data_IF_698375090186
#
_entry.id   IF_698375090186
#
_cell.length_a   1.000
_cell.length_b   1.000
_cell.length_c   1.000
_cell.angle_alpha   90.00
_cell.angle_beta   90.00
_cell.angle_gamma   90.00
#
_symmetry.space_group_name_H-M   'P 1'
#
loop_
_entity.id
_entity.type
_entity.pdbx_description
1 polymer ?
#
# COMPACT_ATOMS: atom_id res chain seq x y z
N UNK A 1 -9.70 21.82 -2.13
CA UNK A 1 -10.70 21.23 -1.56
C UNK A 1 -9.98 19.67 -0.96
N UNK A 2 -10.40 19.44 0.04
CA UNK A 2 -9.96 18.15 0.76
C UNK A 2 -10.33 16.75 -0.06
N UNK A 3 -9.27 16.19 0.53
CA UNK A 3 -9.56 15.07 -0.84
C UNK A 3 -10.67 14.05 -0.16
N UNK A 4 -11.87 13.58 -1.22
CA UNK A 4 -12.83 12.86 -0.84
C UNK A 4 -11.80 11.50 0.65
N UNK A 5 -12.87 10.83 0.91
CA UNK A 5 -12.63 10.03 1.96
C UNK A 5 -12.20 8.79 1.05
N UNK A 6 -11.23 8.03 1.30
CA UNK A 6 -10.74 6.84 0.92
C UNK A 6 -10.30 5.87 1.87
N UNK A 7 -10.34 4.65 1.44
CA UNK A 7 -10.15 2.78 2.23
C UNK A 7 -8.90 2.58 1.73
N UNK A 8 -8.04 2.87 3.06
CA UNK A 8 -6.16 2.62 2.39
C UNK A 8 -6.03 1.38 3.71
N UNK A 9 -5.52 0.03 3.03
CA UNK A 9 -4.94 -0.84 3.32
C UNK A 9 -3.40 -0.69 3.66
N UNK A 10 -2.91 -0.45 4.90
CA UNK A 10 -1.51 -0.75 4.87
C UNK A 10 -1.34 -2.50 5.36
N UNK A 11 -0.46 -2.86 4.39
CA UNK A 11 0.13 -4.00 4.94
C UNK A 11 1.85 -3.83 5.41
N UNK A 12 2.23 -4.14 6.48
CA UNK A 12 3.93 -3.28 6.76
C UNK A 12 3.76 -4.00 8.13
N UNK A 13 5.11 -5.03 8.53
CA UNK A 13 4.82 -5.63 9.72
C UNK A 13 5.73 -5.20 10.85
N UNK A 14 6.24 -3.72 10.34
CA UNK A 14 6.79 -2.96 11.34
C UNK A 14 6.05 -1.47 12.14
N UNK A 15 5.52 -1.77 13.18
CA UNK A 15 4.77 -1.23 14.02
C UNK A 15 5.07 0.36 14.05
N UNK A 16 6.23 1.01 14.25
CA UNK A 16 6.66 2.11 14.12
C UNK A 16 6.40 3.19 13.08
N UNK A 17 6.72 1.97 11.37
CA UNK A 17 6.37 2.44 9.96
C UNK A 17 4.79 2.66 9.82
N UNK A 18 3.96 1.63 10.88
CA UNK A 18 2.60 1.45 10.48
C UNK A 18 1.95 2.97 10.81
N UNK A 19 2.57 2.62 12.21
CA UNK A 19 1.90 3.97 13.05
C UNK A 19 1.77 5.67 12.78
N UNK A 20 3.11 5.58 12.22
CA UNK A 20 3.45 6.63 11.20
C UNK A 20 2.51 7.28 10.04
N UNK A 21 2.25 6.02 9.38
CA UNK A 21 1.67 6.42 7.86
C UNK A 21 -0.01 6.14 8.50
N UNK A 22 -0.32 5.37 9.11
CA UNK A 22 -1.86 5.71 9.61
C UNK A 22 -2.20 6.89 10.27
N UNK A 23 -1.71 7.51 11.29
CA UNK A 23 -1.46 8.45 11.65
C UNK A 23 -1.60 9.65 10.63
N UNK A 24 -0.71 9.84 9.82
CA UNK A 24 -0.95 10.66 8.68
C UNK A 24 -2.25 10.57 7.93
N UNK A 25 -2.86 9.48 7.44
CA UNK A 25 -3.82 8.89 6.60
C UNK A 25 -4.91 9.78 7.16
N UNK A 26 -4.98 9.39 8.81
CA UNK A 26 -6.10 9.10 9.75
C UNK A 26 -6.64 11.04 9.29
N UNK A 27 -5.47 11.77 9.56
CA UNK A 27 -5.78 13.31 9.68
C UNK A 27 -6.11 13.84 8.83
N UNK A 28 -5.96 13.10 7.50
CA UNK A 28 -6.59 13.50 6.14
C UNK A 28 -8.08 13.01 6.19
N UNK A 29 -8.82 12.34 6.78
CA UNK A 29 -10.10 11.99 6.83
C UNK A 29 -9.94 10.57 6.11
N UNK A 30 -9.37 9.72 6.14
CA UNK A 30 -9.45 8.40 5.13
C UNK A 30 -9.33 7.26 6.19
N UNK A 31 -10.19 6.46 6.20
CA UNK A 31 -10.78 5.13 6.67
C UNK A 31 -9.13 3.97 6.59
N UNK A 32 -8.41 3.87 7.32
CA UNK A 32 -6.90 3.40 7.39
C UNK A 32 -7.29 1.85 8.44
N UNK A 33 -6.97 0.78 7.43
CA UNK A 33 -6.79 -0.32 8.34
C UNK A 33 -5.32 -1.31 7.64
N UNK A 34 -5.46 -2.04 9.25
CA UNK A 34 -3.71 -2.18 9.49
C UNK A 34 -3.86 -3.52 9.01
N UNK A 35 -2.83 -4.58 8.14
CA UNK A 35 -2.67 -6.00 8.13
C UNK A 35 -0.78 -5.92 8.40
N UNK A 36 -0.73 -6.93 9.08
CA UNK A 36 0.52 -7.09 9.96
C UNK A 36 1.00 -8.47 8.96
N UNK A 37 0.38 -9.05 8.20
CA UNK A 37 0.67 -10.28 7.26
C UNK A 37 -0.35 -10.96 6.11
N UNK A 38 0.24 -11.55 5.57
CA UNK A 38 -0.35 -11.89 4.09
C UNK A 38 -1.59 -12.10 4.39
N UNK A 39 -1.73 -13.45 5.89
CA UNK A 39 -2.96 -14.33 5.90
C UNK A 39 -4.30 -12.52 5.97
N UNK A 40 -3.55 -11.90 7.01
CA UNK A 40 -4.65 -10.59 7.28
C UNK A 40 -4.92 -9.65 6.74
N UNK A 41 -4.45 -9.37 5.61
CA UNK A 41 -4.39 -8.79 3.99
C UNK A 41 -5.45 -9.21 3.20
N UNK A 42 -5.32 -10.86 2.79
CA UNK A 42 -6.24 -10.99 2.08
C UNK A 42 -7.78 -11.47 2.75
N UNK A 43 -7.54 -11.74 4.25
CA UNK A 43 -9.22 -11.45 5.15
C UNK A 43 -9.48 -9.91 4.63
N UNK A 44 -8.55 -9.42 4.52
CA UNK A 44 -9.29 -7.84 4.37
C UNK A 44 -9.94 -7.01 3.22
N UNK A 45 -9.30 -7.85 2.56
CA UNK A 45 -9.41 -7.28 0.86
C UNK A 45 -10.89 -7.32 0.42
N UNK A 46 -11.90 -8.78 0.55
CA UNK A 46 -13.31 -9.25 0.24
C UNK A 46 -14.72 -7.99 1.17
N UNK A 47 -13.37 -7.77 2.67
CA UNK A 47 -14.64 -6.96 3.44
C UNK A 47 -14.64 -5.49 3.33
N UNK A 48 -13.01 -5.01 3.75
CA UNK A 48 -12.85 -3.80 3.61
C UNK A 48 -12.84 -2.81 2.07
N UNK A 49 -12.64 -3.84 0.91
CA UNK A 49 -12.73 -3.35 -0.37
C UNK A 49 -11.82 -1.81 -0.59
N UNK A 50 -10.61 -2.15 -0.02
CA UNK A 50 -9.64 -1.05 0.01
C UNK A 50 -9.50 -0.25 -1.41
N UNK A 51 -9.54 1.11 -1.62
CA UNK A 51 -8.91 2.14 -2.74
C UNK A 51 -7.80 1.88 -2.72
N UNK A 52 -6.92 1.75 -1.92
CA UNK A 52 -5.41 1.77 -2.09
C UNK A 52 -4.94 0.66 -1.10
N UNK A 53 -4.15 -0.48 -1.96
CA UNK A 53 -3.49 -0.82 -0.78
C UNK A 53 -1.98 -0.56 -0.62
N UNK A 54 -1.16 -0.19 0.26
CA UNK A 54 0.43 0.16 0.18
C UNK A 54 0.64 -1.48 1.05
N UNK A 55 1.84 -1.62 0.58
CA UNK A 55 2.30 -3.33 0.69
C UNK A 55 4.15 -2.81 0.51
N UNK A 56 4.48 -3.31 1.63
CA UNK A 56 5.86 -3.76 2.10
C UNK A 56 6.57 -5.05 1.42
N UNK A 57 7.12 -4.75 0.48
CA UNK A 57 7.48 -6.07 -0.14
C UNK A 57 8.16 -7.22 0.30
N UNK A 58 8.38 -7.20 1.56
CA UNK A 58 9.09 -8.18 2.39
C UNK A 58 7.89 -8.83 3.17
N UNK A 59 6.73 -8.57 3.27
CA UNK A 59 6.10 -9.01 4.30
C UNK A 59 5.76 -10.25 4.18
N UNK A 60 5.96 -11.10 5.30
CA UNK A 60 5.90 -12.20 4.88
C UNK A 60 7.04 -12.91 4.29
N UNK A 61 7.99 -12.31 4.21
CA UNK A 61 9.58 -13.09 3.08
C UNK A 61 9.36 -12.40 2.03
N UNK A 62 7.61 -12.40 1.56
CA UNK A 62 7.28 -11.85 -0.12
C UNK A 62 5.92 -11.53 -0.24
N UNK A 63 6.10 -10.40 -0.11
CA UNK A 63 4.61 -9.38 -0.49
C UNK A 63 4.99 -8.84 -1.93
N UNK A 64 5.78 -8.99 -2.98
CA UNK A 64 5.62 -9.37 -4.28
C UNK A 64 4.92 -10.40 -5.06
N UNK A 65 4.63 -11.65 -3.87
CA UNK A 65 4.38 -12.75 -4.56
C UNK A 65 3.17 -12.77 -4.39
N UNK A 66 2.37 -11.82 -3.24
CA UNK A 66 1.02 -11.60 -3.11
C UNK A 66 0.47 -10.58 -3.79
N UNK A 67 1.31 -9.72 -4.58
CA UNK A 67 1.48 -8.13 -5.69
C UNK A 67 0.82 -9.43 -6.69
N UNK A 68 1.81 -10.14 -7.14
CA UNK A 68 1.55 -10.87 -8.61
C UNK A 68 0.07 -11.70 -8.33
N UNK A 69 -0.19 -11.94 -7.22
CA UNK A 69 -1.18 -13.31 -7.23
C UNK A 69 -2.45 -11.97 -7.61
N UNK A 70 -2.55 -10.84 -7.04
CA UNK A 70 -3.31 -10.06 -6.76
C UNK A 70 -3.77 -9.25 -8.43
N UNK A 71 -2.37 -9.37 -9.37
CA UNK A 71 -2.44 -8.28 -10.15
C UNK A 71 -3.92 -8.13 -11.57
N UNK A 72 -4.49 -9.61 -11.49
CA UNK A 72 -5.86 -9.87 -12.31
C UNK A 72 -6.51 -10.24 -11.44
N UNK A 73 -6.72 -10.32 -9.64
CA UNK A 73 -7.48 -10.61 -9.16
C UNK A 73 -9.06 -9.56 -9.16
N UNK A 74 -10.36 -9.86 -8.78
CA UNK A 74 -11.43 -8.92 -8.74
C UNK A 74 -11.07 -8.18 -7.43
N UNK A 75 -10.40 -8.40 -6.37
CA UNK A 75 -10.06 -7.61 -5.28
C UNK A 75 -8.81 -6.84 -5.27
N UNK A 76 -8.29 -6.56 -6.60
CA UNK A 76 -7.25 -5.79 -6.90
C UNK A 76 -7.72 -4.01 -6.58
N UNK A 77 -7.39 -3.32 -5.76
CA UNK A 77 -7.63 -1.80 -5.25
C UNK A 77 -7.68 -1.12 -6.60
N UNK A 78 -9.04 -0.80 -6.84
CA UNK A 78 -9.49 0.46 -7.72
C UNK A 78 -8.42 1.27 -8.37
N UNK A 79 -7.35 2.39 -7.24
CA UNK A 79 -6.46 3.08 -7.21
C UNK A 79 -4.89 2.31 -7.27
N UNK A 80 -4.52 1.46 -7.51
CA UNK A 80 -3.70 0.40 -7.27
C UNK A 80 -2.89 -0.22 -6.12
N UNK A 81 -1.84 -0.14 -6.27
CA UNK A 81 -1.08 -1.03 -4.68
C UNK A 81 0.06 -0.24 -5.23
N UNK A 82 0.80 0.44 -3.52
CA UNK A 82 1.74 0.83 -3.77
C UNK A 82 2.50 0.22 -2.99
N UNK A 83 3.83 0.27 -3.76
CA UNK A 83 4.90 -1.08 -3.22
C UNK A 83 5.85 -0.54 -2.44
N UNK A 84 6.08 -0.77 -1.26
CA UNK A 84 7.43 -0.34 -0.16
C UNK A 84 8.68 -1.34 -0.28
N UNK A 85 9.92 -0.49 -0.88
CA UNK A 85 11.07 -2.08 -0.82
C UNK A 85 12.03 -1.46 0.28
N UNK A 86 12.80 -2.47 0.45
CA UNK A 86 14.07 -1.96 1.16
C UNK A 86 15.06 -0.95 0.72
N UNK A 87 15.87 -0.47 1.54
CA UNK A 87 16.70 0.78 0.58
C UNK A 87 17.52 0.34 -0.21
N UNK A 88 18.25 0.22 -1.63
CA UNK A 88 19.16 -0.47 -1.75
C UNK A 88 18.37 -1.61 -2.58
N UNK A 89 17.25 -2.19 -2.48
CA UNK A 89 17.19 -3.75 -2.72
C UNK A 89 16.26 -3.04 -4.19
N UNK A 90 17.31 -2.74 -5.65
CA UNK A 90 17.39 -2.56 -6.97
C UNK A 90 16.37 -3.81 -7.72
N UNK A 91 16.49 -5.06 -7.34
CA UNK A 91 15.80 -6.18 -7.76
C UNK A 91 14.21 -5.72 -7.08
N UNK A 92 13.50 -5.46 -6.27
CA UNK A 92 12.86 -5.76 -5.97
C UNK A 92 11.73 -4.38 -6.50
N UNK A 93 12.63 -3.41 -6.33
CA UNK A 93 11.84 -2.21 -7.12
C UNK A 93 12.03 -2.33 -8.62
N UNK A 94 12.43 -3.20 -8.94
CA UNK A 94 12.34 -3.10 -10.79
C UNK A 94 11.15 -4.35 -10.94
N UNK A 95 10.77 -5.42 -9.92
CA UNK A 95 9.90 -6.21 -10.14
C UNK A 95 8.67 -5.51 -9.70
N UNK A 96 8.58 -4.88 -8.82
CA UNK A 96 7.24 -4.23 -8.78
C UNK A 96 7.07 -3.22 -9.40
N UNK A 97 7.96 -2.49 -10.27
CA UNK A 97 7.54 -1.89 -11.81
C UNK A 97 7.03 -2.80 -12.43
N UNK A 98 7.91 -3.67 -13.11
CA UNK A 98 7.15 -4.62 -14.66
C UNK A 98 5.83 -5.51 -13.70
N UNK A 99 5.81 -5.52 -12.52
CA UNK A 99 4.50 -6.08 -11.94
C UNK A 99 2.96 -4.76 -12.21
N UNK A 100 3.67 -3.50 -12.61
CA UNK A 100 2.65 -3.06 -12.46
C UNK A 100 2.33 -2.39 -11.08
N UNK A 101 3.04 -1.83 -10.89
CA UNK A 101 2.56 -0.84 -9.14
C UNK A 101 2.21 0.31 -9.06
N UNK A 102 1.06 0.91 -8.73
CA UNK A 102 0.91 2.35 -9.28
C UNK A 102 2.03 3.57 -8.62
N UNK A 103 3.03 2.93 -7.60
CA UNK A 103 4.36 3.62 -7.04
C UNK A 103 5.08 2.89 -6.67
N UNK A 104 6.32 2.96 -6.57
CA UNK A 104 7.07 2.26 -5.99
C UNK A 104 8.41 3.28 -4.92
N UNK A 105 7.78 3.04 -3.66
CA UNK A 105 9.20 3.71 -2.44
C UNK A 105 9.79 2.98 -1.87
N UNK A 106 11.02 3.65 -1.82
CA UNK A 106 12.34 2.80 -0.85
C UNK A 106 11.97 3.55 0.66
N UNK A 107 11.95 2.55 1.77
CA UNK A 107 12.20 2.72 3.03
C UNK A 107 13.42 3.57 3.63
N UNK A 108 13.58 4.53 4.05
CA UNK A 108 13.13 4.78 4.69
C UNK A 108 12.03 5.52 4.53
N UNK A 109 10.25 5.46 5.04
CA UNK A 109 9.31 6.12 4.50
C UNK A 109 8.66 7.47 4.64
N UNK A 110 8.84 8.56 3.78
CA UNK A 110 8.11 9.55 4.31
C UNK A 110 6.60 9.60 4.31
N UNK A 111 6.55 9.76 5.49
CA UNK A 111 4.87 9.67 5.36
C UNK A 111 3.81 10.62 4.88
N UNK A 112 4.48 12.08 4.64
CA UNK A 112 3.93 12.93 4.19
C UNK A 112 3.91 13.10 2.62
N UNK A 113 5.07 12.47 1.70
CA UNK A 113 5.80 11.80 0.33
C UNK A 113 4.59 10.73 0.57
N UNK A 114 4.55 9.84 1.22
CA UNK A 114 3.24 8.96 0.32
C UNK A 114 2.08 9.12 0.62
N UNK A 115 1.22 9.90 1.48
CA UNK A 115 0.31 10.38 1.32
C UNK A 115 0.05 11.30 0.20
N UNK A 116 1.09 12.06 -0.23
CA UNK A 116 0.32 12.94 -1.59
C UNK A 116 0.76 11.88 -2.96
N UNK A 117 1.56 10.67 -3.32
CA UNK A 117 1.15 9.92 -4.33
C UNK A 117 0.16 9.16 -4.27
N UNK A 118 -0.62 8.61 -3.06
CA UNK A 118 -1.52 7.89 -2.37
C UNK A 118 -2.96 9.13 -3.12
N UNK A 119 -3.33 10.51 -2.57
CA UNK A 119 -3.49 11.19 -3.18
C UNK A 119 -4.21 11.63 -4.51
N UNK A 120 -2.66 11.66 -5.15
CA UNK A 120 -2.78 11.98 -6.67
C UNK A 120 -3.32 10.49 -7.07
N UNK A 121 -3.26 9.51 -6.87
CA UNK A 121 -3.36 8.32 -7.20
C UNK A 121 -5.20 8.12 -7.25
N UNK A 122 -5.68 8.48 -6.22
CA UNK A 122 -7.25 8.89 -5.92
C UNK A 122 -7.33 9.54 -6.69
N UNK A 123 -7.23 10.72 -6.95
CA UNK A 123 -7.73 11.80 -7.82
C UNK A 123 -7.99 11.37 -9.48
N UNK A 124 -7.31 10.45 -9.59
CA UNK A 124 -7.10 10.20 -11.58
C UNK A 124 -8.03 8.93 -11.68
N UNK A 125 -8.74 8.41 -10.65
CA UNK A 125 -9.45 6.79 -10.80
C UNK A 125 -10.87 7.85 -11.12
#
# INVERSE_FOLDING_TARGET
>A
MPQAPARILIAEDEAAVAQQVINRFTLRGHDVHWARAIREVRAELPVFEPDVLILDATLDTDGLELFQALRFAPEHPRAGVVILTAAGDIGARERAQQLGAAAVMMKPVRSDELVEIVEDLLTYI
#
